data_IF_896763295282
#
_entry.id   IF_896763295282
#
_cell.length_a   1.000
_cell.length_b   1.000
_cell.length_c   1.000
_cell.angle_alpha   90.00
_cell.angle_beta   90.00
_cell.angle_gamma   90.00
#
_symmetry.space_group_name_H-M   'P 1'
#
loop_
_entity.id
_entity.type
_entity.pdbx_description
1 polymer ?
#
# COMPACT_ATOMS: atom_id res chain seq x y z
N UNK A 1 -3.66 -19.62 99.28
CA UNK A 1 -4.48 -20.31 98.12
C UNK A 1 -4.22 -18.65 97.73
N UNK A 2 -3.39 -17.82 97.32
CA UNK A 2 -3.28 -17.97 95.63
C UNK A 2 -4.28 -16.72 94.85
N UNK A 3 -3.92 -16.48 93.85
CA UNK A 3 -3.09 -15.99 93.62
C UNK A 3 -3.41 -14.66 92.77
N UNK A 4 -2.48 -13.58 92.66
CA UNK A 4 -2.16 -12.96 91.81
C UNK A 4 -3.20 -12.03 90.05
N UNK A 5 -3.09 -10.54 89.81
CA UNK A 5 -4.08 -10.69 89.09
C UNK A 5 -3.11 -10.98 87.60
N UNK A 6 -3.76 -11.09 86.85
CA UNK A 6 -3.21 -12.14 84.85
C UNK A 6 -3.17 -10.80 84.56
N UNK A 7 -1.65 -9.70 84.91
CA UNK A 7 -1.63 -9.12 83.35
C UNK A 7 -1.05 -10.17 82.36
N UNK A 8 -1.56 -10.20 81.35
CA UNK A 8 -0.75 -11.26 80.21
C UNK A 8 -2.37 -10.89 78.93
N UNK A 9 -2.06 -9.82 78.06
CA UNK A 9 -1.92 -9.98 76.46
C UNK A 9 -1.16 -8.93 75.81
N UNK A 10 0.14 -9.21 75.81
CA UNK A 10 1.06 -8.67 74.73
C UNK A 10 0.11 -9.31 73.24
N UNK A 11 -0.34 -8.79 72.42
CA UNK A 11 -1.19 -9.19 71.21
C UNK A 11 -0.93 -8.08 70.34
N UNK A 12 -0.02 -7.54 69.89
CA UNK A 12 0.53 -7.12 68.12
C UNK A 12 -0.53 -6.23 67.55
N UNK A 13 -0.76 -5.47 67.41
CA UNK A 13 -1.65 -4.54 66.23
C UNK A 13 -1.45 -5.27 64.95
N UNK A 14 -2.12 -6.17 63.84
CA UNK A 14 -2.15 -6.38 62.74
C UNK A 14 -1.60 -5.35 61.91
N UNK A 15 -0.36 -5.48 61.02
CA UNK A 15 0.04 -4.95 60.69
C UNK A 15 -1.02 -4.72 59.54
N UNK A 16 -1.13 -3.07 59.14
CA UNK A 16 -1.81 -2.61 57.96
C UNK A 16 -1.29 -3.17 56.86
N UNK A 17 -1.84 -3.65 55.78
CA UNK A 17 -1.62 -4.11 54.47
C UNK A 17 -0.62 -3.40 53.60
N UNK A 18 0.38 -3.43 53.14
CA UNK A 18 1.18 -2.41 52.16
C UNK A 18 0.20 -2.21 50.58
N UNK A 19 0.11 -0.82 50.37
CA UNK A 19 -0.71 -0.64 49.02
C UNK A 19 0.25 -1.56 47.57
N UNK A 20 -0.44 -2.31 46.94
CA UNK A 20 -0.27 -2.97 45.94
C UNK A 20 0.37 -2.42 44.92
N UNK A 21 1.82 -2.65 44.02
CA UNK A 21 1.89 -1.75 42.86
C UNK A 21 1.19 -1.62 42.11
N UNK A 22 0.64 -0.51 41.85
CA UNK A 22 0.09 -0.03 40.35
C UNK A 22 0.92 -0.93 39.15
N UNK A 23 -0.53 -1.13 38.12
CA UNK A 23 -0.41 -2.47 37.02
C UNK A 23 0.62 -1.22 36.03
N UNK A 24 1.74 -2.11 35.55
CA UNK A 24 2.61 -1.09 34.38
C UNK A 24 1.76 -0.46 33.47
N UNK A 25 2.30 0.06 32.82
CA UNK A 25 1.19 0.27 31.99
C UNK A 25 1.60 -0.67 30.18
N UNK A 26 0.27 -0.82 29.56
CA UNK A 26 0.38 -2.07 28.71
C UNK A 26 1.21 -1.20 27.88
N UNK A 27 2.64 -1.61 26.50
CA UNK A 27 2.43 -0.99 25.67
C UNK A 27 1.64 -0.97 24.61
N UNK A 28 1.29 0.18 23.87
CA UNK A 28 0.64 0.44 22.73
C UNK A 28 0.89 -0.91 21.67
N UNK A 29 -0.08 -0.86 20.93
CA UNK A 29 0.04 -2.27 20.00
C UNK A 29 0.92 -1.19 18.56
N UNK A 30 1.67 -1.78 18.13
CA UNK A 30 2.44 -1.64 16.99
C UNK A 30 1.55 -1.40 15.63
N UNK A 31 2.14 -0.47 14.96
CA UNK A 31 1.32 0.00 13.52
C UNK A 31 1.41 -1.10 12.73
N UNK A 32 0.19 -1.77 12.66
CA UNK A 32 -0.11 -2.96 11.40
C UNK A 32 0.89 -2.79 10.14
N UNK A 33 1.87 -3.52 9.84
CA UNK A 33 2.13 -3.04 8.61
C UNK A 33 1.13 -2.94 7.32
N UNK A 34 1.53 -2.26 6.00
CA UNK A 34 0.65 -1.83 5.14
C UNK A 34 0.72 -2.52 4.39
N UNK A 35 -0.41 -3.51 3.51
CA UNK A 35 -0.04 -4.14 2.15
C UNK A 35 0.09 -3.43 1.19
N UNK A 36 1.72 -3.40 1.16
CA UNK A 36 2.38 -2.17 -0.35
C UNK A 36 2.50 -3.01 -1.44
N UNK A 37 2.78 -4.38 -1.78
CA UNK A 37 3.46 -5.19 -2.54
C UNK A 37 2.70 -5.45 -4.07
N UNK A 38 1.23 -5.24 -3.82
CA UNK A 38 0.48 -5.86 -5.05
C UNK A 38 0.29 -4.02 -6.03
N UNK A 39 0.18 -2.94 -5.17
CA UNK A 39 0.17 -2.00 -6.06
C UNK A 39 1.54 -1.49 -6.94
N UNK A 40 2.86 -1.56 -6.45
CA UNK A 40 3.81 -1.11 -7.00
C UNK A 40 4.02 -2.76 -8.21
N UNK A 41 3.46 -3.63 -7.72
CA UNK A 41 3.97 -4.81 -8.89
C UNK A 41 2.85 -4.56 -10.18
N UNK A 42 1.53 -3.98 -9.89
CA UNK A 42 1.03 -3.98 -10.85
C UNK A 42 1.43 -2.47 -11.91
N UNK A 43 1.90 -1.34 -10.74
CA UNK A 43 2.16 -0.04 -11.44
C UNK A 43 3.46 -0.57 -12.40
N UNK A 44 5.12 -1.38 -11.83
CA UNK A 44 5.95 -1.73 -12.22
C UNK A 44 5.46 -2.38 -13.88
N UNK A 45 4.63 -3.00 -14.07
CA UNK A 45 3.85 -4.03 -15.30
C UNK A 45 3.23 -3.00 -15.94
N UNK A 46 2.78 -2.45 -15.55
CA UNK A 46 2.23 -1.06 -16.17
C UNK A 46 2.86 -0.39 -17.29
N UNK A 47 4.46 0.27 -16.67
CA UNK A 47 5.46 0.60 -16.89
C UNK A 47 6.35 -0.04 -17.83
N UNK A 48 6.46 -1.09 -17.76
CA UNK A 48 7.15 -2.15 -19.19
C UNK A 48 5.91 -2.30 -20.01
N UNK A 49 5.03 -2.71 -19.84
CA UNK A 49 3.85 -2.49 -21.18
C UNK A 49 3.87 -0.78 -21.82
N UNK A 50 4.01 0.21 -20.78
CA UNK A 50 4.13 1.16 -21.86
C UNK A 50 5.31 1.37 -22.90
N UNK A 51 6.68 0.88 -22.06
CA UNK A 51 8.04 1.21 -23.04
C UNK A 51 7.54 -0.03 -24.20
N UNK A 52 7.25 -0.95 -24.10
CA UNK A 52 6.58 -1.86 -25.29
C UNK A 52 5.76 -1.08 -26.01
N UNK A 53 4.44 -0.48 -25.68
CA UNK A 53 4.00 0.33 -26.58
C UNK A 53 4.69 1.41 -27.58
N UNK A 54 5.83 1.67 -26.64
CA UNK A 54 6.36 3.52 -27.61
C UNK A 54 7.26 2.73 -28.35
N UNK A 55 7.37 1.55 -28.69
CA UNK A 55 8.48 0.58 -29.54
C UNK A 55 7.38 -0.01 -30.24
N UNK A 56 6.14 -0.46 -30.24
CA UNK A 56 5.36 -1.44 -31.02
C UNK A 56 5.60 -0.97 -32.39
N UNK A 57 5.18 -1.85 -33.11
CA UNK A 57 5.53 -1.78 -34.58
C UNK A 57 3.81 -2.84 -35.26
N UNK A 58 2.53 -1.97 -35.29
CA UNK A 58 1.30 -2.77 -35.65
C UNK A 58 0.92 -2.14 -36.59
N UNK A 59 0.32 -2.42 -37.98
CA UNK A 59 -0.88 -1.44 -38.69
C UNK A 59 -2.33 -2.07 -38.37
N UNK A 60 -2.45 -2.84 -37.35
CA UNK A 60 -4.01 -3.70 -37.18
C UNK A 60 -4.57 -2.91 -35.94
N UNK A 61 -5.58 -1.77 -36.45
CA UNK A 61 -6.67 -1.18 -35.90
C UNK A 61 -6.90 -1.44 -34.93
N UNK A 62 -7.35 -2.97 -34.79
CA UNK A 62 -7.86 -3.63 -33.74
C UNK A 62 -7.14 -3.77 -32.33
N UNK A 63 -5.49 -3.73 -32.86
CA UNK A 63 -4.85 -3.76 -31.45
C UNK A 63 -4.22 -2.83 -30.69
N UNK A 64 -3.95 -1.44 -32.34
CA UNK A 64 -3.92 0.01 -31.64
C UNK A 64 -5.25 0.04 -31.18
N UNK A 65 -6.65 -0.23 -31.45
CA UNK A 65 -7.46 0.10 -30.12
C UNK A 65 -7.33 -0.27 -29.17
N UNK A 66 -6.89 -1.96 -28.78
CA UNK A 66 -6.67 -2.32 -27.95
C UNK A 66 -5.52 -1.84 -26.74
N UNK A 67 -4.34 -1.78 -27.69
CA UNK A 67 -3.28 -1.05 -26.55
C UNK A 67 -4.27 0.02 -25.94
N UNK A 68 -4.79 1.42 -26.55
CA UNK A 68 -5.02 2.37 -25.96
C UNK A 68 -5.97 1.95 -24.56
N UNK A 69 -6.56 0.82 -24.84
CA UNK A 69 -7.13 0.98 -23.66
C UNK A 69 -6.32 0.33 -22.71
N UNK A 70 -5.58 -0.68 -23.14
CA UNK A 70 -4.75 -1.23 -21.75
C UNK A 70 -3.82 -0.06 -21.43
N UNK A 71 -2.88 1.20 -22.35
CA UNK A 71 -2.25 2.28 -21.84
C UNK A 71 -3.68 3.27 -21.15
N UNK A 72 -4.45 3.40 -20.45
CA UNK A 72 -5.54 4.29 -19.63
C UNK A 72 -5.65 3.03 -18.93
N UNK A 73 -5.66 1.42 -18.59
CA UNK A 73 -5.09 0.73 -17.34
C UNK A 73 -4.40 0.29 -16.91
N UNK A 74 -2.77 1.11 -17.76
CA UNK A 74 -1.63 1.51 -16.90
C UNK A 74 -1.47 2.60 -16.53
N UNK A 75 -2.34 3.06 -16.90
CA UNK A 75 -2.19 5.02 -16.10
C UNK A 75 -2.89 4.48 -15.10
N UNK A 76 -3.86 3.97 -14.73
CA UNK A 76 -4.57 3.51 -13.84
C UNK A 76 -4.23 3.04 -12.25
N UNK A 77 -3.01 2.05 -12.68
CA UNK A 77 -2.47 1.32 -11.87
C UNK A 77 -1.07 2.20 -11.26
N UNK A 78 -0.69 3.33 -12.32
CA UNK A 78 -0.23 3.98 -11.69
C UNK A 78 -0.49 5.12 -10.92
N UNK A 79 -1.67 5.73 -11.04
CA UNK A 79 -1.97 6.19 -9.82
C UNK A 79 -2.92 5.80 -9.10
N UNK A 80 -3.08 4.37 -8.90
CA UNK A 80 -3.60 3.87 -7.89
C UNK A 80 -1.93 3.31 -7.02
N UNK A 81 -0.80 3.71 -7.51
CA UNK A 81 0.82 3.28 -7.14
C UNK A 81 1.27 4.72 -6.78
N UNK A 82 0.55 6.14 -6.40
CA UNK A 82 1.04 6.86 -6.68
C UNK A 82 2.33 7.62 -8.08
N UNK A 83 2.62 6.65 -8.93
CA UNK A 83 3.83 6.20 -9.66
C UNK A 83 3.81 7.54 -11.03
N UNK A 84 2.55 7.93 -11.36
CA UNK A 84 2.56 8.47 -12.12
C UNK A 84 2.83 9.52 -12.76
N UNK A 85 2.96 10.79 -12.06
CA UNK A 85 3.61 11.66 -12.39
C UNK A 85 5.49 11.35 -12.93
N UNK A 86 5.80 10.76 -12.12
CA UNK A 86 7.30 10.32 -12.40
C UNK A 86 7.44 9.05 -13.97
N UNK A 87 6.10 8.95 -14.32
CA UNK A 87 5.71 8.42 -15.67
C UNK A 87 5.15 9.13 -16.62
N UNK A 88 4.50 9.92 -16.21
CA UNK A 88 3.45 11.03 -17.08
C UNK A 88 4.17 11.50 -18.90
N UNK A 89 5.62 11.48 -18.73
CA UNK A 89 6.29 11.78 -20.36
C UNK A 89 6.36 10.06 -20.85
N UNK A 90 6.69 8.93 -19.78
CA UNK A 90 6.28 7.56 -20.65
C UNK A 90 4.92 7.14 -21.18
N UNK A 91 3.91 7.75 -20.30
CA UNK A 91 2.49 7.61 -20.62
C UNK A 91 2.24 8.20 -22.28
N UNK A 92 2.44 9.56 -21.79
CA UNK A 92 2.54 10.72 -22.88
C UNK A 92 2.82 10.08 -24.26
N UNK A 93 4.26 9.91 -24.14
CA UNK A 93 5.20 8.99 -25.41
C UNK A 93 3.94 7.94 -26.12
N UNK A 94 3.71 6.83 -25.09
CA UNK A 94 3.16 5.62 -25.89
C UNK A 94 1.54 6.17 -26.13
N UNK A 95 1.05 7.13 -25.70
CA UNK A 95 -0.30 7.67 -26.66
C UNK A 95 -0.09 8.21 -27.74
N UNK A 96 0.95 9.40 -27.70
CA UNK A 96 1.24 9.57 -29.04
C UNK A 96 1.81 8.47 -29.97
N UNK A 97 2.54 7.63 -29.88
CA UNK A 97 2.47 6.76 -30.47
C UNK A 97 2.06 6.12 -31.02
N UNK A 98 0.91 5.85 -29.78
CA UNK A 98 -0.61 4.79 -30.88
C UNK A 98 -1.41 5.85 -31.67
N UNK A 99 -1.16 6.96 -31.47
CA UNK A 99 -1.93 7.76 -31.82
C UNK A 99 -0.78 8.03 -33.46
N UNK A 100 -0.20 7.86 -33.79
CA UNK A 100 0.80 8.00 -35.08
C UNK A 100 0.22 6.88 -35.47
N UNK A 101 0.14 5.56 -35.16
CA UNK A 101 0.26 4.30 -35.64
C UNK A 101 -1.46 4.35 -35.92
N UNK A 102 -2.43 5.06 -35.44
CA UNK A 102 -3.93 5.10 -35.85
C UNK A 102 -3.99 6.36 -37.15
N UNK A 103 -3.37 7.06 -37.05
CA UNK A 103 -2.77 7.85 -38.19
C UNK A 103 -2.59 7.13 -39.74
N UNK A 104 -1.37 6.52 -39.41
CA UNK A 104 -0.77 5.89 -40.15
C UNK A 104 -1.74 4.48 -41.04
N UNK A 105 -2.37 4.29 -40.05
CA UNK A 105 -3.63 3.06 -40.25
C UNK A 105 -4.64 3.60 -41.55
N UNK A 106 -4.93 4.95 -40.22
CA UNK A 106 -6.11 5.32 -41.83
C UNK A 106 -5.65 6.01 -42.91
N UNK A 107 -4.65 6.56 -43.30
CA UNK A 107 -3.91 6.85 -44.09
C UNK A 107 -3.71 5.55 -45.53
N UNK A 108 -3.18 4.23 -44.68
CA UNK A 108 -3.34 2.75 -45.95
C UNK A 108 -5.12 2.50 -46.31
N UNK A 109 -5.83 2.78 -45.05
CA UNK A 109 -7.29 2.00 -45.70
C UNK A 109 -7.87 3.19 -46.33
N UNK A 110 -7.37 4.23 -46.70
CA UNK A 110 -7.67 4.98 -47.75
C UNK A 110 -7.91 5.25 -49.15
N UNK A 111 -6.93 4.03 -49.60
CA UNK A 111 -6.63 4.07 -50.98
C UNK A 111 -7.21 2.73 -51.44
#
# INVERSE_FOLDING_TARGET
>A
GDAFPKLDESGSTPPEPAPAPAPSPVPDPEPSPEPAPEADSAAQKAIDYLKSVTSLQTADIVEIRAARGNVRQAIAALTDAGMYEENEDLVNAAAQHLSDLLAAVARQGGA
#
